data_IF_523112183230
#
_entry.id   IF_523112183230
#
_cell.length_a   1.000
_cell.length_b   1.000
_cell.length_c   1.000
_cell.angle_alpha   90.00
_cell.angle_beta   90.00
_cell.angle_gamma   90.00
#
_symmetry.space_group_name_H-M   'P 1'
#
loop_
_entity.id
_entity.type
_entity.pdbx_description
1 polymer ?
#
# COMPACT_ATOMS: atom_id res chain seq x y z
N UNK A 1 -18.83 22.50 -36.36
CA UNK A 1 -18.25 21.97 -34.98
C UNK A 1 -17.87 21.55 -34.71
N UNK A 2 -16.55 21.47 -33.51
CA UNK A 2 -14.82 21.08 -33.48
C UNK A 2 -15.15 19.74 -33.21
N UNK A 3 -14.40 18.76 -33.28
CA UNK A 3 -14.52 17.69 -32.31
C UNK A 3 -13.21 17.85 -31.00
N UNK A 4 -14.30 17.15 -29.69
CA UNK A 4 -13.45 17.56 -28.52
C UNK A 4 -12.76 16.34 -28.33
N UNK A 5 -11.88 16.08 -27.80
CA UNK A 5 -11.15 14.69 -27.54
C UNK A 5 -10.20 14.92 -26.31
N UNK A 6 -10.12 14.78 -25.30
CA UNK A 6 -8.94 14.61 -24.28
C UNK A 6 -8.43 13.07 -23.99
N UNK A 7 -6.86 13.84 -23.93
CA UNK A 7 -5.93 13.07 -23.62
C UNK A 7 -6.00 12.93 -21.93
N UNK A 8 -6.33 11.31 -21.73
CA UNK A 8 -6.37 11.33 -20.49
C UNK A 8 -4.90 10.50 -19.86
N UNK A 9 -4.00 10.14 -20.66
CA UNK A 9 -2.80 9.89 -20.43
C UNK A 9 -2.02 11.28 -20.04
N UNK A 10 -1.84 12.05 -20.63
CA UNK A 10 -1.08 13.29 -20.49
C UNK A 10 -1.74 13.90 -19.48
N UNK A 11 -3.04 13.81 -19.24
CA UNK A 11 -3.63 14.49 -17.82
C UNK A 11 -3.31 13.57 -16.02
N UNK A 12 -3.27 11.95 -16.69
CA UNK A 12 -2.52 11.98 -15.60
C UNK A 12 -1.34 11.84 -15.16
N UNK A 13 -0.59 11.76 -16.19
CA UNK A 13 1.14 12.08 -16.48
C UNK A 13 1.05 13.78 -15.33
N UNK A 14 0.30 14.95 -15.62
CA UNK A 14 0.31 16.20 -14.97
C UNK A 14 -0.11 16.11 -13.76
N UNK A 15 -1.20 15.08 -13.13
CA UNK A 15 -1.41 14.84 -12.15
C UNK A 15 -0.62 13.92 -11.18
N UNK A 16 0.28 12.92 -11.72
CA UNK A 16 1.46 12.15 -11.05
C UNK A 16 2.26 12.97 -10.71
N UNK A 17 2.45 14.27 -11.25
CA UNK A 17 3.97 15.38 -10.92
C UNK A 17 3.27 16.33 -9.65
N UNK A 18 2.03 16.84 -9.94
CA UNK A 18 1.35 17.72 -8.57
C UNK A 18 1.71 17.21 -7.60
N UNK A 19 1.21 15.10 -7.62
CA UNK A 19 1.15 14.73 -6.75
C UNK A 19 2.39 14.39 -5.98
N UNK A 20 3.36 14.09 -7.08
CA UNK A 20 4.60 14.47 -5.71
C UNK A 20 5.51 15.33 -5.38
N UNK A 21 5.07 17.08 -6.27
CA UNK A 21 5.27 17.90 -5.82
C UNK A 21 4.76 18.00 -4.56
N UNK A 22 3.71 18.25 -4.34
CA UNK A 22 2.67 18.62 -3.22
C UNK A 22 3.36 18.17 -1.69
N UNK A 23 3.89 16.75 -2.13
CA UNK A 23 4.01 15.50 -1.10
C UNK A 23 5.28 16.09 -0.89
N UNK A 24 6.35 16.90 -1.45
CA UNK A 24 7.69 17.20 -1.50
C UNK A 24 8.79 16.20 -1.48
N UNK A 25 10.03 17.12 -1.36
CA UNK A 25 11.39 16.25 -1.24
C UNK A 25 11.75 15.31 -0.20
N UNK A 26 11.33 15.79 0.84
CA UNK A 26 11.52 14.58 2.17
C UNK A 26 10.94 13.59 2.58
N UNK A 27 10.29 12.97 1.36
CA UNK A 27 9.35 12.12 1.18
C UNK A 27 9.92 10.70 0.86
N UNK A 28 10.43 10.02 1.70
CA UNK A 28 11.00 8.45 1.33
C UNK A 28 9.59 6.91 1.25
N UNK A 29 9.17 7.23 0.20
CA UNK A 29 8.28 5.96 -0.10
C UNK A 29 8.72 4.73 0.50
N UNK A 30 10.02 4.39 0.58
CA UNK A 30 10.27 2.98 1.22
C UNK A 30 10.19 3.09 2.41
N UNK A 31 10.64 4.39 3.22
CA UNK A 31 10.37 4.42 4.64
C UNK A 31 8.61 4.12 4.92
N UNK A 32 8.04 5.04 4.63
CA UNK A 32 6.69 4.54 4.04
C UNK A 32 6.22 3.54 4.33
N UNK A 33 6.59 2.97 3.61
CA UNK A 33 6.25 1.39 3.44
C UNK A 33 6.70 0.22 4.47
N UNK A 34 8.19 0.81 4.77
CA UNK A 34 8.53 0.00 5.65
C UNK A 34 7.99 0.20 7.18
N UNK A 35 7.65 1.35 7.76
CA UNK A 35 6.98 2.00 8.52
C UNK A 35 5.94 1.37 8.91
N UNK A 36 5.06 0.56 7.90
CA UNK A 36 3.45 0.38 7.57
C UNK A 36 3.56 -0.89 7.72
N UNK A 37 4.57 -2.04 7.37
CA UNK A 37 4.96 -3.41 7.19
C UNK A 37 5.22 -3.25 8.77
N UNK A 38 6.21 -2.56 9.78
CA UNK A 38 6.33 -2.53 11.37
C UNK A 38 5.31 -2.55 11.80
N UNK A 39 4.49 -1.41 11.77
CA UNK A 39 2.82 -1.20 12.27
C UNK A 39 2.10 -2.89 11.98
N UNK A 40 1.99 -3.24 10.77
CA UNK A 40 1.13 -4.34 10.85
C UNK A 40 1.92 -5.52 11.61
N UNK A 41 2.99 -5.86 11.51
CA UNK A 41 4.04 -6.25 12.92
C UNK A 41 3.35 -6.35 14.04
N UNK A 42 3.15 -4.93 14.58
CA UNK A 42 3.12 -4.22 15.58
C UNK A 42 1.33 -4.78 16.20
N UNK A 43 0.79 -4.70 15.26
CA UNK A 43 -0.58 -4.90 15.45
C UNK A 43 -1.28 -6.17 15.63
N UNK A 44 -0.30 -7.39 15.09
CA UNK A 44 -0.48 -8.99 15.59
C UNK A 44 0.84 -9.64 16.02
N UNK A 45 1.19 -8.65 16.88
CA UNK A 45 2.19 -8.75 17.77
C UNK A 45 1.48 -9.31 19.38
N UNK A 46 2.29 -10.69 19.82
CA UNK A 46 2.01 -10.91 21.04
C UNK A 46 0.55 -11.63 20.80
N UNK A 47 -0.04 -12.39 20.01
CA UNK A 47 -1.15 -13.10 20.24
C UNK A 47 -0.90 -14.54 21.15
N UNK A 48 -2.13 -14.58 21.69
CA UNK A 48 -2.51 -15.81 22.36
C UNK A 48 -3.05 -17.01 21.66
N UNK A 49 -2.86 -18.20 21.72
CA UNK A 49 -2.97 -19.66 21.02
C UNK A 49 -4.10 -19.25 20.71
N UNK A 50 -5.36 -18.86 21.13
CA UNK A 50 -6.61 -18.46 20.00
C UNK A 50 -6.51 -17.61 19.14
N UNK A 51 -5.90 -16.42 19.22
CA UNK A 51 -5.65 -15.23 18.37
C UNK A 51 -4.46 -15.70 17.42
N UNK A 52 -3.93 -16.93 17.32
CA UNK A 52 -2.88 -17.16 16.49
C UNK A 52 -3.08 -17.98 15.62
N UNK A 53 -4.39 -19.01 15.91
CA UNK A 53 -5.58 -19.66 15.28
C UNK A 53 -5.65 -18.66 14.21
N UNK A 54 -6.83 -18.12 14.90
CA UNK A 54 -7.32 -17.03 13.92
C UNK A 54 -6.52 -16.82 13.22
N UNK A 55 -5.30 -16.07 13.56
CA UNK A 55 -4.83 -14.96 12.37
C UNK A 55 -4.40 -16.00 11.13
N UNK A 56 -3.38 -17.17 11.68
CA UNK A 56 -3.48 -17.89 10.75
C UNK A 56 -4.27 -18.47 9.47
N UNK A 57 -5.34 -18.85 10.08
CA UNK A 57 -6.91 -18.91 9.16
C UNK A 57 -7.28 -18.13 8.08
N UNK A 58 -7.28 -16.60 8.96
CA UNK A 58 -7.43 -15.20 8.38
C UNK A 58 -6.19 -15.53 6.89
N UNK A 59 -5.24 -15.56 7.26
CA UNK A 59 -3.98 -15.43 6.26
C UNK A 59 -4.14 -16.68 5.11
N UNK A 60 -4.46 -17.57 5.67
CA UNK A 60 -4.54 -18.80 4.76
C UNK A 60 -5.89 -18.54 3.98
N UNK A 61 -7.25 -17.79 4.09
CA UNK A 61 -8.06 -17.68 3.28
C UNK A 61 -7.77 -16.49 2.34
N UNK A 62 -6.87 -15.89 2.77
CA UNK A 62 -6.24 -14.49 1.98
C UNK A 62 -7.12 -13.39 2.46
N UNK A 63 -8.02 -12.93 3.62
CA UNK A 63 -8.60 -12.34 4.22
C UNK A 63 -7.46 -11.26 4.74
N UNK A 64 -6.28 -11.96 5.23
CA UNK A 64 -5.26 -10.95 5.99
C UNK A 64 -4.06 -11.35 4.99
N UNK A 65 -3.19 -10.04 4.83
CA UNK A 65 -2.11 -10.56 4.40
C UNK A 65 -1.17 -11.24 5.40
N UNK A 66 0.01 -12.00 4.85
CA UNK A 66 1.08 -12.56 5.30
C UNK A 66 2.25 -11.66 5.92
N UNK A 67 2.63 -11.64 7.50
CA UNK A 67 3.64 -10.95 7.54
C UNK A 67 5.29 -10.86 7.00
N UNK A 68 5.52 -10.09 6.80
CA UNK A 68 7.09 -9.89 6.06
C UNK A 68 6.67 -10.70 4.26
N UNK A 69 5.43 -10.82 4.41
CA UNK A 69 5.57 -10.69 2.35
C UNK A 69 5.02 -9.76 1.63
N UNK A 70 6.21 -8.78 1.99
CA UNK A 70 5.77 -7.55 0.92
C UNK A 70 4.82 -7.78 -0.21
N UNK A 71 3.85 -7.32 -0.18
CA UNK A 71 3.08 -7.31 -1.75
C UNK A 71 3.80 -6.25 -2.48
N UNK A 72 4.55 -6.67 -3.71
CA UNK A 72 4.94 -6.08 -4.72
C UNK A 72 3.99 -6.64 -5.53
N UNK A 73 3.40 -6.01 -6.56
CA UNK A 73 2.95 -6.51 -7.47
C UNK A 73 3.79 -7.09 -8.72
N UNK A 74 3.87 -7.74 -9.12
CA UNK A 74 4.47 -8.15 -10.57
C UNK A 74 3.87 -7.03 -11.47
#
# INVERSE_FOLDING_TARGET
MVDFTVDLTAQEAERQVLVLDAIGPHWDPLEVMNGEEAAYDLLYSGLDADQQRLYDELVASGVLPRRGGGHAPA
#
